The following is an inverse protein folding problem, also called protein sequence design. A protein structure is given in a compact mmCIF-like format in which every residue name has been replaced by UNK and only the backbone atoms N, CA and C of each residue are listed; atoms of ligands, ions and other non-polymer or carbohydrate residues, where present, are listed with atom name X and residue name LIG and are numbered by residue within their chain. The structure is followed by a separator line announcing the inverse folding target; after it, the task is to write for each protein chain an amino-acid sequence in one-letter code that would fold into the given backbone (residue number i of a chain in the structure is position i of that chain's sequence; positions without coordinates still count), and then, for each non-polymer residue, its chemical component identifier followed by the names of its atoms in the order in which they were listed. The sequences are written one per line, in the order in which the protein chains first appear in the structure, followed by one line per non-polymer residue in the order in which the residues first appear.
data_IF_509499999167
#
_entry.id   IF_509499999167
#
_cell.length_a   1.000
_cell.length_b   1.000
_cell.length_c   1.000
_cell.angle_alpha   90.00
_cell.angle_beta   90.00
_cell.angle_gamma   90.00
#
_symmetry.space_group_name_H-M   'P 1'
#
loop_
_entity.id
_entity.type
_entity.pdbx_description
1 polymer ?
#
# COMPACT_ATOMS: atom_id res chain seq x y z
N UNK A 1 -0.81 -20.23 -9.50
CA UNK A 1 -1.17 -21.39 -10.58
C UNK A 1 0.34 -22.64 -10.59
N UNK A 2 0.65 -23.37 -9.61
CA UNK A 2 1.60 -24.02 -10.29
C UNK A 2 1.13 -24.70 -11.94
N UNK A 3 1.78 -24.26 -12.63
CA UNK A 3 1.95 -24.59 -14.21
C UNK A 3 1.96 -25.86 -14.88
N UNK A 4 2.52 -26.71 -13.78
CA UNK A 4 2.08 -28.07 -14.46
C UNK A 4 0.76 -28.93 -13.82
N UNK A 5 0.14 -28.12 -12.50
CA UNK A 5 -0.85 -28.82 -11.42
C UNK A 5 -1.99 -28.05 -11.84
N UNK A 6 -1.77 -27.19 -12.48
CA UNK A 6 -2.94 -26.12 -12.12
C UNK A 6 -3.41 -25.13 -10.63
N UNK A 7 -2.58 -26.03 -9.95
CA UNK A 7 -3.41 -25.70 -8.34
C UNK A 7 -3.10 -23.97 -7.81
N UNK A 8 -3.96 -23.71 -7.05
CA UNK A 8 -3.58 -22.69 -6.38
C UNK A 8 -2.90 -22.98 -4.58
N UNK A 9 -2.28 -22.00 -4.27
CA UNK A 9 -1.74 -22.13 -2.57
C UNK A 9 -2.14 -20.95 -2.30
N UNK A 10 -3.54 -20.78 -1.35
CA UNK A 10 -4.05 -20.17 -0.16
C UNK A 10 -3.45 -20.20 0.75
N UNK A 11 -3.42 -18.68 1.36
CA UNK A 11 -3.03 -18.38 2.43
C UNK A 11 -3.85 -17.62 3.09
N UNK A 12 -4.10 -18.56 4.47
CA UNK A 12 -5.01 -18.07 5.45
C UNK A 12 -4.26 -16.92 6.07
N UNK A 13 -5.21 -15.49 6.44
CA UNK A 13 -4.31 -14.60 7.49
C UNK A 13 -5.05 -14.85 8.81
N UNK A 14 -4.16 -14.01 9.46
CA UNK A 14 -4.59 -14.52 11.55
C UNK A 14 -5.69 -13.54 11.86
N UNK A 15 -6.33 -13.02 10.68
CA UNK A 15 -7.30 -11.96 11.29
C UNK A 15 -8.64 -12.36 10.61
N UNK A 16 -9.48 -12.92 10.56
CA UNK A 16 -10.62 -13.91 9.51
C UNK A 16 -11.69 -12.67 8.97
N UNK A 17 -11.88 -11.83 9.76
CA UNK A 17 -12.23 -10.29 8.75
C UNK A 17 -11.96 -9.65 8.01
N UNK A 18 -10.28 -10.18 7.81
CA UNK A 18 -9.25 -8.96 7.15
C UNK A 18 -10.20 -9.55 5.48
N UNK A 19 -9.82 -8.51 4.88
CA UNK A 19 -10.18 -8.27 3.40
C UNK A 19 -9.21 -7.65 2.30
N UNK A 20 -8.20 -8.92 2.28
CA UNK A 20 -6.73 -7.80 1.18
C UNK A 20 -7.28 -7.30 0.11
N UNK A 21 -6.62 -6.55 -0.26
CA UNK A 21 -6.78 -5.37 -1.27
C UNK A 21 -5.55 -5.02 -2.03
N UNK A 22 -5.21 -5.58 -3.60
CA UNK A 22 -4.26 -5.18 -4.03
C UNK A 22 -3.09 -5.38 -3.32
N UNK A 23 -1.68 -5.60 -4.00
CA UNK A 23 -0.54 -6.34 -3.12
C UNK A 23 0.56 -5.64 -3.92
N UNK A 24 1.85 -5.32 -3.49
CA UNK A 24 2.95 -5.55 -3.54
C UNK A 24 4.10 -5.94 -2.88
N UNK A 25 5.39 -6.19 -3.83
CA UNK A 25 6.26 -7.01 -3.05
C UNK A 25 7.64 -6.00 -2.90
N UNK A 26 7.88 -5.89 -1.81
CA UNK A 26 9.15 -5.29 -1.91
C UNK A 26 10.53 -6.40 -1.64
N UNK A 27 11.69 -5.39 -2.24
CA UNK A 27 12.81 -5.58 -2.57
C UNK A 27 13.72 -7.39 -1.68
N UNK A 28 12.81 -7.18 -0.46
CA UNK A 28 13.16 -7.94 0.41
C UNK A 28 12.05 -9.54 0.57
N UNK A 29 11.68 -9.63 -0.88
CA UNK A 29 10.44 -10.53 -0.96
C UNK A 29 8.87 -10.73 -0.29
N UNK A 30 8.96 -9.96 0.56
CA UNK A 30 8.01 -9.23 1.50
C UNK A 30 6.67 -9.10 1.18
N UNK A 31 5.54 -9.18 0.98
CA UNK A 31 4.32 -9.39 0.41
C UNK A 31 3.38 -8.18 1.20
N UNK A 32 3.22 -7.55 0.38
CA UNK A 32 2.34 -6.14 1.17
C UNK A 32 0.74 -6.02 0.76
N UNK A 33 0.18 -5.79 1.58
CA UNK A 33 -1.30 -5.72 0.71
C UNK A 33 -2.37 -4.55 1.99
N UNK A 34 -3.11 -4.41 1.20
CA UNK A 34 -4.41 -3.54 2.12
C UNK A 34 -5.56 -4.30 3.03
N UNK A 35 -5.63 -4.27 4.09
CA UNK A 35 -6.43 -4.99 4.62
C UNK A 35 -8.11 -3.70 4.60
N UNK A 36 -8.79 -4.18 3.57
CA UNK A 36 -9.51 -2.90 3.37
C UNK A 36 -10.70 -3.23 4.30
N UNK A 37 -11.56 -3.72 5.41
CA UNK A 37 -12.61 -4.58 6.19
C UNK A 37 -12.15 -3.54 7.49
N UNK A 38 -10.69 -3.87 7.93
CA UNK A 38 -10.48 -3.20 9.08
C UNK A 38 -9.39 -2.07 9.04
N UNK A 39 -8.87 -1.73 7.80
CA UNK A 39 -8.00 -0.77 7.71
C UNK A 39 -6.85 -0.52 7.80
N UNK A 40 -6.06 -2.00 7.66
CA UNK A 40 -4.94 -1.97 8.11
C UNK A 40 -4.10 -2.45 6.67
N UNK A 41 -2.81 -1.96 6.94
CA UNK A 41 -1.09 -1.89 6.19
C UNK A 41 -0.91 -3.82 6.45
N UNK A 42 -1.04 -4.59 5.73
CA UNK A 42 -0.71 -5.59 5.96
C UNK A 42 0.81 -6.01 5.40
N UNK A 43 1.61 -6.84 5.78
CA UNK A 43 3.07 -7.83 5.17
C UNK A 43 2.58 -9.27 5.87
N UNK A 44 3.06 -9.42 5.00
CA UNK A 44 3.43 -11.39 5.15
C UNK A 44 4.56 -11.82 4.45
N UNK A 45 5.63 -12.66 5.38
CA UNK A 45 6.53 -12.91 4.95
C UNK A 45 6.89 -14.58 4.64
N UNK A 46 6.40 -14.68 3.11
CA UNK A 46 6.49 -15.91 2.52
C UNK A 46 7.57 -17.49 3.61
N UNK A 47 8.47 -16.73 3.91
CA UNK A 47 9.54 -17.92 4.58
C UNK A 47 9.16 -18.22 5.46
N UNK A 48 8.99 -17.30 6.57
CA UNK A 48 8.02 -18.04 7.86
C UNK A 48 7.06 -17.91 8.23
N UNK A 49 6.05 -17.34 7.04
CA UNK A 49 4.16 -17.35 7.44
C UNK A 49 4.01 -16.28 8.53
N UNK A 50 4.91 -15.70 8.31
CA UNK A 50 4.64 -14.69 9.60
C UNK A 50 3.73 -13.23 9.30
N UNK A 51 2.92 -12.51 9.52
CA UNK A 51 1.72 -11.51 8.74
C UNK A 51 2.36 -10.24 10.29
N UNK A 52 2.65 -9.43 9.81
CA UNK A 52 2.86 -7.81 10.74
C UNK A 52 1.94 -6.96 10.11
N UNK A 53 1.15 -6.41 10.57
CA UNK A 53 -0.06 -4.93 10.02
C UNK A 53 -0.04 -3.84 11.11
N UNK A 54 0.14 -2.83 10.55
CA UNK A 54 0.19 -1.39 11.30
C UNK A 54 -1.61 -0.90 10.22
N UNK A 55 -2.09 -0.23 11.57
CA UNK A 55 -3.64 0.57 11.02
C UNK A 55 -3.08 1.78 10.58
N UNK A 56 -3.76 1.74 9.27
CA UNK A 56 -3.37 3.01 8.43
C UNK A 56 -4.22 4.74 9.38
N UNK A 57 -3.66 5.32 8.81
CA UNK A 57 -3.97 6.72 9.10
C UNK A 57 -5.65 6.64 9.31
N UNK A 58 -6.32 6.66 8.59
CA UNK A 58 -7.79 6.39 8.82
C UNK A 58 -8.34 5.73 9.41
N UNK A 59 -7.90 4.84 10.46
CA UNK A 59 -8.78 3.77 11.14
C UNK A 59 -9.16 2.85 10.14
N UNK A 60 -10.52 2.16 11.52
CA UNK A 60 -10.90 1.04 10.92
C UNK A 60 -11.92 1.74 9.20
N UNK A 61 -12.17 3.01 8.91
CA UNK A 61 -13.03 3.30 8.06
C UNK A 61 -11.47 3.91 6.62
N UNK A 62 -10.74 3.43 7.02
CA UNK A 62 -9.42 3.54 6.22
C UNK A 62 -9.93 3.12 4.62
N UNK A 63 -10.31 2.35 4.47
CA UNK A 63 -10.47 1.17 3.67
C UNK A 63 -9.65 1.42 2.28
N UNK A 64 -8.39 0.60 2.72
CA UNK A 64 -7.07 0.77 2.08
C UNK A 64 -7.69 0.28 0.12
N UNK A 65 -7.32 0.69 -1.01
CA UNK A 65 -7.91 0.17 -2.32
C UNK A 65 -6.82 0.26 -3.02
N UNK A 66 -6.06 1.03 -3.33
CA UNK A 66 -4.77 1.43 -3.84
C UNK A 66 -3.72 1.12 -3.62
N UNK A 67 -3.03 0.42 -4.14
CA UNK A 67 -1.27 0.41 -3.04
C UNK A 67 0.01 0.08 -4.71
N UNK A 68 0.47 0.95 -4.39
CA UNK A 68 2.54 0.85 -5.57
C UNK A 68 3.68 0.62 -4.64
N UNK A 69 4.18 -0.06 -4.64
CA UNK A 69 5.61 0.23 -4.36
C UNK A 69 6.84 1.41 -5.47
N UNK A 70 7.50 2.06 -4.94
CA UNK A 70 8.20 2.79 -5.59
C UNK A 70 9.81 2.61 -5.93
N UNK A 71 10.67 2.53 -5.96
CA UNK A 71 12.09 1.98 -6.05
C UNK A 71 12.74 2.16 -4.77
N UNK A 72 12.32 2.85 -3.76
CA UNK A 72 13.11 2.63 -2.41
C UNK A 72 12.10 2.10 -1.33
N UNK A 73 11.27 0.94 -1.95
CA UNK A 73 10.55 0.10 -0.95
C UNK A 73 9.73 0.83 -0.55
N UNK A 74 9.32 2.21 -1.05
CA UNK A 74 8.59 2.70 0.31
C UNK A 74 6.82 1.98 -0.16
N UNK A 75 6.05 1.53 0.23
CA UNK A 75 4.70 1.36 -0.36
C UNK A 75 4.08 2.88 0.07
N UNK A 76 3.22 2.65 -1.17
CA UNK A 76 2.28 3.85 -1.49
C UNK A 76 0.45 3.29 -1.13
N UNK A 77 -0.01 3.55 -0.53
CA UNK A 77 -1.23 2.97 0.18
C UNK A 77 -2.23 4.44 -0.26
N UNK A 78 -3.37 4.14 -1.11
CA UNK A 78 -4.30 4.76 -1.00
C UNK A 78 -5.58 4.66 -0.36
N UNK A 79 -6.30 5.26 0.93
CA UNK A 79 -7.20 5.37 1.66
C UNK A 79 -8.45 5.52 1.04
N UNK A 80 -10.09 5.13 0.71
CA UNK A 80 -10.59 4.96 0.09
C UNK A 80 -12.03 5.84 0.98
N UNK A 81 -11.34 6.28 1.99
CA UNK A 81 -12.00 6.89 3.45
C UNK A 81 -12.36 8.38 2.68
N UNK A 82 -13.04 9.19 3.82
CA UNK A 82 -13.21 10.41 3.44
C UNK A 82 -13.00 11.14 4.86
N UNK A 83 -11.64 12.08 4.20
CA UNK A 83 -11.04 12.39 3.19
C UNK A 83 -10.28 11.14 1.92
N UNK A 84 -10.55 10.69 1.13
CA UNK A 84 -9.37 10.10 0.43
C UNK A 84 -8.02 10.28 0.59
N UNK A 85 -7.21 9.79 1.32
CA UNK A 85 -6.16 9.53 1.99
C UNK A 85 -5.01 8.93 0.93
N UNK A 86 -4.07 9.59 0.25
CA UNK A 86 -2.32 9.07 0.01
C UNK A 86 -1.45 9.36 1.12
N UNK A 87 -1.26 7.61 1.20
CA UNK A 87 -0.52 7.75 2.22
C UNK A 87 1.10 6.78 1.72
N UNK A 88 2.25 7.06 2.63
CA UNK A 88 3.68 6.38 2.22
C UNK A 88 3.75 5.55 3.66
N UNK A 89 4.31 4.58 3.39
CA UNK A 89 4.80 3.37 4.20
C UNK A 89 6.27 3.37 3.81
N UNK A 90 7.19 3.62 4.82
CA UNK A 90 9.10 3.21 4.21
C UNK A 90 8.70 1.64 5.11
N UNK A 91 8.70 0.58 4.33
CA UNK A 91 9.20 -0.81 4.61
C UNK A 91 10.57 -1.39 5.85
N UNK A 92 11.56 -0.02 5.22
CA UNK A 92 12.51 -0.31 6.42
C UNK A 92 12.39 0.34 7.85
N UNK A 93 12.38 0.80 7.98
CA UNK A 93 11.44 1.68 9.31
C UNK A 93 10.08 1.17 9.89
N UNK A 94 9.56 1.08 9.52
CA UNK A 94 8.23 0.27 9.39
C UNK A 94 7.29 1.68 10.34
N UNK A 95 7.42 2.60 9.48
CA UNK A 95 6.85 3.67 9.94
C UNK A 95 6.01 4.44 8.49
N UNK A 96 4.88 4.99 8.57
CA UNK A 96 4.31 5.65 7.86
C UNK A 96 4.88 7.65 8.25
N UNK A 97 5.08 8.01 7.04
CA UNK A 97 5.99 9.23 6.85
C UNK A 97 4.94 10.42 5.82
N UNK A 98 4.41 10.08 4.93
CA UNK A 98 3.98 11.32 4.26
C UNK A 98 2.29 10.93 4.21
N UNK A 99 1.18 11.95 4.43
CA UNK A 99 0.21 11.74 4.11
C UNK A 99 -0.16 12.86 3.22
N UNK A 100 -1.13 12.80 2.60
CA UNK A 100 -2.30 14.05 1.70
C UNK A 100 -3.35 13.65 1.08
N UNK A 101 -4.61 14.65 1.55
CA UNK A 101 -5.79 14.35 0.86
C UNK A 101 -5.48 13.89 -1.12
N UNK A 102 -6.09 12.90 -1.28
CA UNK A 102 -6.29 13.33 -2.82
C UNK A 102 -7.32 14.90 -3.24
N UNK A 103 -6.80 15.76 -4.09
CA UNK A 103 -7.23 16.94 -4.26
C UNK A 103 -8.89 16.57 -4.59
N UNK A 104 -9.05 15.95 -6.19
CA UNK A 104 -10.59 15.82 -6.23
C UNK A 104 -11.88 14.76 -5.62
N UNK A 105 -11.33 14.33 -4.30
CA UNK A 105 -11.81 13.50 -3.56
C UNK A 105 -11.40 12.27 -3.85
N UNK A 106 -10.84 11.61 -5.22
CA UNK A 106 -10.48 10.45 -5.71
C UNK A 106 -11.40 9.60 -5.83
N UNK A 107 -12.59 9.41 -5.14
CA UNK A 107 -13.84 8.62 -5.29
C UNK A 107 -13.20 7.09 -4.78
N UNK A 108 -13.32 6.23 -5.64
CA UNK A 108 -11.94 4.94 -5.33
C UNK A 108 -11.00 4.76 -6.54
N UNK A 109 -9.45 5.28 -5.63
CA UNK A 109 -8.33 4.58 -6.36
C UNK A 109 -8.35 3.59 -6.80
N UNK A 110 -8.22 2.86 -8.02
CA UNK A 110 -8.20 1.44 -7.82
C UNK A 110 -6.98 0.98 -8.29
N UNK A 111 -6.09 1.49 -9.39
CA UNK A 111 -4.38 0.99 -9.51
C UNK A 111 -4.07 2.58 -9.23
N UNK A 112 -2.65 2.16 -9.23
CA UNK A 112 -1.59 3.47 -9.08
C UNK A 112 -0.54 2.63 -10.19
N UNK A 113 0.26 3.61 -10.69
CA UNK A 113 1.71 3.14 -11.73
C UNK A 113 2.87 4.40 -10.93
N UNK A 114 4.23 4.17 -10.61
CA UNK A 114 5.01 3.87 -10.38
C UNK A 114 5.80 4.51 -11.63
N UNK A 115 6.44 5.87 -11.98
CA UNK A 115 7.31 5.81 -13.05
C UNK A 115 8.34 6.58 -12.43
N UNK A 116 9.77 5.29 -12.45
CA UNK A 116 10.67 5.70 -12.17
C UNK A 116 11.66 6.74 -12.63
N UNK A 117 11.72 7.05 -13.87
CA UNK A 117 12.12 7.65 -14.43
C UNK A 117 11.41 9.47 -14.08
N UNK A 118 10.82 9.38 -13.39
CA UNK A 118 9.97 10.72 -12.86
C UNK A 118 9.91 10.77 -11.58
N UNK A 119 10.10 9.34 -10.84
CA UNK A 119 10.14 9.44 -9.23
C UNK A 119 8.31 10.01 -8.90
N UNK A 120 7.56 9.53 -9.64
CA UNK A 120 6.27 9.71 -9.88
C UNK A 120 5.18 8.70 -9.94
N UNK A 121 3.79 8.69 -9.27
CA UNK A 121 3.04 7.80 -9.22
C UNK A 121 2.12 8.45 -10.19
N UNK A 122 1.37 8.13 -11.33
CA UNK A 122 0.10 8.38 -11.62
C UNK A 122 -0.85 7.26 -11.15
N UNK A 123 -2.38 7.93 -11.40
CA UNK A 123 -3.09 6.94 -11.15
C UNK A 123 -4.92 7.92 -11.61
N UNK A 124 -5.46 6.63 -11.74
CA UNK A 124 -7.03 7.44 -11.37
C UNK A 124 -7.96 7.40 -10.66
N UNK A 125 -8.94 8.21 -10.96
CA UNK A 125 -10.14 8.40 -9.74
C UNK A 125 -11.38 8.20 -10.53
N UNK A 126 -12.18 8.04 -9.92
CA UNK A 126 -13.67 7.89 -10.34
C UNK A 126 -14.46 9.25 -10.13
N UNK A 127 -13.67 10.23 -10.39
CA UNK A 127 -14.07 11.69 -10.21
C UNK A 127 -13.41 12.24 -11.98
N UNK A 128 -13.54 11.59 -12.73
CA UNK A 128 -12.36 11.72 -14.13
C UNK A 128 -11.65 12.63 -14.30
N UNK A 129 -10.23 12.56 -12.91
CA UNK A 129 -8.92 12.67 -13.24
C UNK A 129 -8.17 11.84 -13.16
N UNK A 130 -7.41 12.48 -14.03
CA UNK A 130 -5.84 11.29 -13.75
C UNK A 130 -5.12 12.54 -12.27
N UNK A 131 -4.68 11.63 -11.63
CA UNK A 131 -3.63 12.46 -10.91
C UNK A 131 -2.21 11.74 -10.70
N UNK A 132 -1.27 12.98 -10.35
CA UNK A 132 0.34 12.96 -10.52
C UNK A 132 0.70 12.97 -9.12
N UNK A 133 1.19 12.05 -8.16
CA UNK A 133 2.14 12.56 -7.27
C UNK A 133 3.88 12.41 -7.33
N UNK A 134 4.07 13.32 -7.17
CA UNK A 134 5.37 13.39 -7.45
C UNK A 134 6.03 12.88 -6.26
N UNK A 135 7.16 12.16 -5.69
CA UNK A 135 7.41 11.45 -4.66
C UNK A 135 8.96 12.36 -4.45
N UNK A 136 8.70 12.65 -2.82
CA UNK A 136 9.52 13.12 -2.17
C UNK A 136 11.08 12.42 -2.08
N UNK A 137 12.48 12.88 -2.20
CA UNK A 137 13.26 12.13 -1.74
C UNK A 137 13.28 11.77 -0.49
N UNK A 138 13.68 10.21 -0.21
CA UNK A 138 13.66 9.57 1.12
C UNK A 138 14.37 10.59 2.56
N UNK A 139 13.46 10.67 3.67
CA UNK A 139 14.20 11.52 4.43
C UNK A 139 15.24 10.33 5.02
N UNK A 140 16.53 10.47 5.12
CA UNK A 140 17.80 10.16 5.82
C UNK A 140 16.61 9.44 7.56
N UNK A 141 17.23 8.48 7.77
CA UNK A 141 16.88 7.99 9.27
C UNK A 141 17.21 9.14 10.45
N UNK A 142 16.27 9.29 10.97
CA UNK A 142 16.55 10.60 12.47
C UNK A 142 17.65 9.79 12.85
N UNK A 143 18.85 10.75 12.67
CA UNK A 143 20.38 10.58 13.70
C UNK A 143 19.51 10.47 15.05
N UNK A 144 19.74 9.22 16.03
CA UNK A 144 19.93 9.06 16.95
C UNK A 144 21.27 9.85 17.69
N UNK A 145 20.83 10.78 18.85
CA UNK A 145 21.99 11.43 19.12
C UNK A 145 22.84 10.34 20.38
#
# INVERSE_FOLDING_TARGET
VDPATMQLREITLPRAEARPRRMEITSDDKIWYGDYAGGFLGRYDPESGKVDEWQLPGGADARPYAMVRDDEDRVWVVETSRPNRFVSFDSRTLKFSEETPVPSGGGVVRHMYYDAATKSIWFGTDANTLGQAVLPPRSPPAQTP
#
